data_IF_763667536455
#
_entry.id   IF_763667536455
#
_cell.length_a   1.000
_cell.length_b   1.000
_cell.length_c   1.000
_cell.angle_alpha   90.00
_cell.angle_beta   90.00
_cell.angle_gamma   90.00
#
_symmetry.space_group_name_H-M   'P 1'
#
loop_
_entity.id
_entity.type
_entity.pdbx_description
1 polymer ?
#
# COMPACT_ATOMS: atom_id res chain seq x y z
N UNK A 1 -10.79 0.53 5.56
CA UNK A 1 -11.40 -0.47 4.33
C UNK A 1 -10.39 -1.91 4.07
N UNK A 2 -11.59 -2.55 3.18
CA UNK A 2 -10.99 -3.25 2.84
C UNK A 2 -10.14 -3.63 1.50
N UNK A 3 -8.88 -4.50 1.58
CA UNK A 3 -7.92 -3.70 0.98
C UNK A 3 -8.33 -4.55 -0.55
N UNK A 4 -8.52 -5.71 -0.76
CA UNK A 4 -8.49 -6.59 -1.25
C UNK A 4 -10.11 -7.68 -1.49
N UNK A 5 -10.29 -7.40 -2.93
CA UNK A 5 -11.66 -8.23 -2.96
C UNK A 5 -11.29 -9.29 -3.61
N UNK A 6 -11.41 -11.37 -2.94
CA UNK A 6 -11.11 -12.08 -3.60
C UNK A 6 -12.32 -12.83 -3.93
N UNK A 7 -12.03 -13.87 -4.87
CA UNK A 7 -12.69 -14.93 -5.41
C UNK A 7 -12.26 -16.03 -4.95
N UNK A 8 -12.92 -17.16 -5.30
CA UNK A 8 -13.02 -18.55 -5.50
C UNK A 8 -12.27 -19.03 -6.64
N UNK A 9 -11.04 -19.38 -7.34
CA UNK A 9 -10.33 -19.38 -8.51
C UNK A 9 -11.38 -20.76 -9.43
N UNK A 10 -11.72 -21.23 -8.68
CA UNK A 10 -13.04 -22.16 -9.63
C UNK A 10 -13.82 -21.48 -10.08
N UNK A 11 -14.91 -20.82 -8.77
CA UNK A 11 -15.85 -20.61 -9.35
C UNK A 11 -15.85 -19.04 -10.34
N UNK A 12 -14.93 -18.62 -10.08
CA UNK A 12 -14.31 -17.72 -10.70
C UNK A 12 -14.31 -18.01 -12.58
N UNK A 13 -13.73 -18.55 -12.51
CA UNK A 13 -13.47 -19.85 -14.00
C UNK A 13 -14.73 -19.96 -14.89
N UNK A 14 -15.67 -20.80 -14.14
CA UNK A 14 -17.19 -20.86 -14.22
C UNK A 14 -17.88 -19.84 -14.42
N UNK A 15 -17.55 -18.30 -14.26
CA UNK A 15 -18.17 -17.38 -14.67
C UNK A 15 -18.19 -17.05 -16.14
N UNK A 16 -19.58 -16.84 -16.44
CA UNK A 16 -19.50 -16.05 -18.39
C UNK A 16 -18.84 -15.55 -18.78
N UNK A 17 -18.08 -14.63 -19.48
CA UNK A 17 -17.03 -13.71 -19.84
C UNK A 17 -18.06 -11.79 -19.45
N UNK A 18 -19.41 -11.73 -19.62
CA UNK A 18 -20.15 -10.66 -19.05
C UNK A 18 -20.45 -10.58 -18.17
N UNK A 19 -20.31 -12.08 -16.98
CA UNK A 19 -19.96 -11.71 -15.58
C UNK A 19 -18.97 -11.09 -15.09
N UNK A 20 -17.75 -11.75 -15.74
CA UNK A 20 -16.31 -11.24 -15.28
C UNK A 20 -15.88 -9.86 -15.77
N UNK A 21 -16.48 -9.31 -16.73
CA UNK A 21 -16.86 -7.98 -17.25
C UNK A 21 -17.29 -7.11 -15.81
N UNK A 22 -18.46 -7.56 -15.97
CA UNK A 22 -19.27 -6.38 -15.08
C UNK A 22 -18.01 -6.60 -13.05
N UNK A 23 -18.26 -7.97 -12.73
CA UNK A 23 -17.62 -7.65 -11.41
C UNK A 23 -16.13 -7.09 -11.48
N UNK A 24 -15.52 -7.30 -12.69
CA UNK A 24 -14.17 -6.36 -12.94
C UNK A 24 -14.56 -4.89 -12.95
N UNK A 25 -15.59 -4.11 -13.51
CA UNK A 25 -15.96 -2.92 -13.34
C UNK A 25 -16.41 -2.60 -12.10
N UNK A 26 -17.39 -3.27 -11.36
CA UNK A 26 -17.95 -2.74 -10.26
C UNK A 26 -16.94 -2.65 -9.19
N UNK A 27 -16.16 -3.62 -8.98
CA UNK A 27 -14.77 -3.71 -8.29
C UNK A 27 -14.15 -2.34 -8.36
N UNK A 28 -13.67 -2.17 -9.64
CA UNK A 28 -12.78 -0.46 -9.83
C UNK A 28 -13.63 0.31 -9.10
N UNK A 29 -15.43 0.55 -9.53
CA UNK A 29 -15.72 1.79 -9.16
C UNK A 29 -16.27 1.78 -7.26
N UNK A 30 -16.22 0.33 -6.79
CA UNK A 30 -16.39 -0.03 -5.70
C UNK A 30 -14.48 0.33 -4.59
N UNK A 31 -13.77 0.35 -5.56
CA UNK A 31 -12.63 0.61 -4.96
C UNK A 31 -12.72 2.05 -4.71
N UNK A 32 -12.73 2.80 -5.75
CA UNK A 32 -12.67 4.45 -5.80
C UNK A 32 -13.85 5.41 -4.67
N UNK A 33 -15.02 4.98 -4.66
CA UNK A 33 -15.86 4.87 -3.54
C UNK A 33 -15.70 4.40 -2.05
N UNK A 34 -15.01 3.09 -2.04
CA UNK A 34 -14.50 2.75 -0.94
C UNK A 34 -13.38 3.68 -0.14
N UNK A 35 -12.06 4.39 -1.22
CA UNK A 35 -11.41 5.23 -1.08
C UNK A 35 -11.74 6.45 -0.74
N UNK A 36 -12.49 6.99 -1.31
CA UNK A 36 -12.99 8.35 -0.85
C UNK A 36 -14.43 8.19 0.69
N UNK A 37 -14.67 7.34 0.47
CA UNK A 37 -15.18 7.29 2.06
C UNK A 37 -14.18 7.40 3.29
N UNK A 38 -13.62 6.20 3.16
CA UNK A 38 -12.10 6.47 4.28
C UNK A 38 -11.77 7.86 4.17
N UNK A 39 -11.04 8.50 3.16
CA UNK A 39 -10.52 9.64 3.36
C UNK A 39 -11.98 10.94 4.50
N UNK A 40 -12.92 10.90 4.21
CA UNK A 40 -13.78 11.52 4.48
C UNK A 40 -14.12 11.14 6.22
N UNK A 41 -14.23 9.64 6.76
CA UNK A 41 -13.99 9.22 7.76
C UNK A 41 -12.50 9.69 8.81
N UNK A 42 -11.76 9.94 7.94
CA UNK A 42 -10.85 10.06 9.06
C UNK A 42 -10.59 11.33 9.19
N UNK A 43 -11.11 12.36 8.71
CA UNK A 43 -11.35 14.17 8.67
C UNK A 43 -12.51 14.03 10.36
N UNK A 44 -13.47 12.99 9.63
CA UNK A 44 -14.63 13.13 10.67
C UNK A 44 -14.52 12.43 11.84
N UNK A 45 -13.46 11.16 12.13
CA UNK A 45 -13.40 10.94 13.15
C UNK A 45 -12.28 11.64 13.72
N UNK A 46 -10.86 12.17 13.16
CA UNK A 46 -10.41 13.75 13.51
C UNK A 46 -11.11 14.36 14.46
N UNK A 47 -11.84 15.01 13.87
CA UNK A 47 -12.88 15.96 14.30
C UNK A 47 -13.71 15.88 15.72
N UNK A 48 -13.86 14.38 15.45
CA UNK A 48 -14.79 14.06 16.78
C UNK A 48 -14.03 13.67 17.85
N UNK A 49 -13.25 12.83 17.49
CA UNK A 49 -11.99 13.01 18.94
C UNK A 49 -11.21 14.63 19.53
N UNK A 50 -11.05 15.28 18.05
CA UNK A 50 -10.87 16.92 18.99
C UNK A 50 -11.91 17.36 20.31
N UNK A 51 -13.03 17.31 19.32
CA UNK A 51 -14.26 17.58 19.80
C UNK A 51 -14.44 16.79 21.47
N UNK A 52 -14.20 15.68 21.50
CA UNK A 52 -14.24 15.44 22.45
C UNK A 52 -12.71 15.49 23.84
N UNK A 53 -11.94 16.73 23.19
CA UNK A 53 -10.77 17.13 24.16
C UNK A 53 -9.34 16.56 23.81
N UNK A 54 -9.08 15.43 22.40
CA UNK A 54 -7.81 15.47 22.12
C UNK A 54 -6.68 16.37 21.45
N UNK A 55 -5.90 16.24 21.28
CA UNK A 55 -5.19 17.14 20.83
C UNK A 55 -4.16 16.44 19.66
N UNK A 56 -4.39 17.09 18.75
CA UNK A 56 -4.13 16.98 17.16
C UNK A 56 -2.23 17.04 17.52
N UNK A 57 -1.74 15.79 16.55
CA UNK A 57 -0.34 16.36 16.57
C UNK A 57 0.37 15.81 15.52
N UNK A 58 1.05 16.88 14.21
CA UNK A 58 1.91 15.79 13.21
C UNK A 58 3.26 15.47 13.78
N UNK A 59 3.54 14.21 12.93
CA UNK A 59 4.96 13.96 13.06
C UNK A 59 5.80 14.78 12.71
N UNK A 60 7.17 15.35 13.80
CA UNK A 60 7.97 16.19 13.51
C UNK A 60 8.79 15.25 12.13
N UNK A 61 9.57 16.06 11.45
CA UNK A 61 11.34 15.81 10.25
C UNK A 61 11.36 15.07 11.39
N UNK A 62 12.18 14.49 12.45
CA UNK A 62 13.15 13.80 12.65
C UNK A 62 12.22 12.48 12.99
N UNK A 63 11.24 12.69 13.28
CA UNK A 63 10.39 11.22 13.47
C UNK A 63 10.23 10.70 12.25
N UNK A 64 9.91 10.97 11.34
CA UNK A 64 9.53 11.05 10.04
C UNK A 64 10.88 10.30 9.31
N UNK A 65 11.77 10.98 9.83
CA UNK A 65 13.35 10.36 9.74
C UNK A 65 13.83 9.11 10.46
N UNK A 66 13.22 9.20 11.71
CA UNK A 66 13.43 7.69 12.22
C UNK A 66 12.58 6.76 11.77
N UNK A 67 11.35 6.69 10.98
CA UNK A 67 10.01 5.81 10.54
C UNK A 67 10.91 5.20 9.12
N UNK A 68 11.43 6.40 8.31
CA UNK A 68 11.81 5.88 7.08
C UNK A 68 13.20 5.38 7.16
N UNK A 69 13.87 5.68 8.47
CA UNK A 69 15.24 4.79 8.17
C UNK A 69 15.17 3.17 8.94
N UNK A 70 14.32 3.35 10.14
CA UNK A 70 13.38 1.98 10.29
C UNK A 70 12.77 1.19 8.71
N UNK A 71 12.38 1.97 8.08
CA UNK A 71 11.47 1.22 6.88
C UNK A 71 12.78 0.73 6.28
N UNK A 72 14.02 1.57 5.65
CA UNK A 72 15.25 1.00 5.16
C UNK A 72 15.64 -0.42 5.50
N UNK A 73 16.18 0.02 6.98
CA UNK A 73 17.25 -0.75 7.12
C UNK A 73 16.53 -2.46 8.26
N UNK A 74 15.07 -2.61 8.12
CA UNK A 74 14.43 -3.47 8.60
C UNK A 74 13.05 -4.18 7.84
N UNK A 75 12.29 -3.09 7.63
CA UNK A 75 11.10 -3.44 6.83
C UNK A 75 11.21 -3.87 5.56
N UNK A 76 11.67 -2.51 4.59
CA UNK A 76 12.07 -3.10 3.00
C UNK A 76 12.78 -4.44 2.54
N UNK A 77 13.87 -4.60 3.15
CA UNK A 77 14.99 -5.93 3.22
C UNK A 77 14.01 -7.23 3.59
N UNK A 78 13.46 -6.89 4.37
CA UNK A 78 12.88 -8.34 5.01
C UNK A 78 11.88 -8.75 4.08
N UNK A 79 10.97 -7.94 3.84
CA UNK A 79 10.24 -7.82 2.66
C UNK A 79 10.40 -8.46 1.73
N UNK A 80 11.25 -7.79 1.39
CA UNK A 80 12.02 -8.34 -0.24
C UNK A 80 12.79 -9.41 -0.40
N UNK A 81 13.13 -10.14 0.72
CA UNK A 81 13.31 -11.39 0.87
C UNK A 81 12.14 -12.37 0.62
N UNK A 82 11.04 -11.99 1.48
CA UNK A 82 9.97 -12.96 1.17
C UNK A 82 9.10 -12.77 0.15
N UNK A 83 8.91 -11.45 -0.76
CA UNK A 83 8.84 -10.95 -2.15
C UNK A 83 9.35 -12.43 -2.95
N UNK A 84 10.36 -12.77 -2.99
CA UNK A 84 11.51 -13.24 -3.87
C UNK A 84 12.78 -13.01 -4.06
N UNK A 85 13.29 -11.67 -3.60
CA UNK A 85 14.45 -11.20 -3.49
C UNK A 85 14.55 -10.20 -5.27
N UNK A 86 15.53 -10.04 -5.16
CA UNK A 86 16.10 -8.76 -6.44
C UNK A 86 15.80 -9.42 -7.48
N UNK A 87 14.70 -8.67 -8.43
CA UNK A 87 14.58 -9.50 -9.83
C UNK A 87 13.60 -10.21 -9.30
N UNK A 88 13.18 -10.03 -8.40
CA UNK A 88 11.37 -10.88 -8.35
C UNK A 88 10.61 -10.16 -9.22
N UNK A 89 9.63 -9.95 -9.68
CA UNK A 89 8.09 -9.63 -10.22
C UNK A 89 7.73 -8.35 -8.95
N UNK A 90 7.50 -8.63 -7.83
CA UNK A 90 7.32 -8.15 -7.02
C UNK A 90 7.96 -7.19 -6.27
N UNK A 91 9.82 -7.46 -6.72
CA UNK A 91 10.36 -6.60 -5.96
C UNK A 91 10.68 -5.26 -7.41
N UNK A 92 10.71 -5.57 -8.64
CA UNK A 92 10.47 -5.16 -9.69
C UNK A 92 9.76 -3.86 -9.74
N UNK A 93 8.00 -4.25 -9.87
CA UNK A 93 6.57 -3.52 -9.09
C UNK A 93 7.31 -2.62 -8.15
N UNK A 94 7.86 -3.09 -6.87
CA UNK A 94 8.04 -2.11 -6.08
C UNK A 94 8.90 -0.55 -6.49
N UNK A 95 10.25 -1.24 -7.15
CA UNK A 95 11.24 -0.38 -7.13
C UNK A 95 10.82 0.65 -8.01
N UNK A 96 9.59 0.19 -9.53
CA UNK A 96 9.43 1.14 -10.48
C UNK A 96 7.75 1.44 -9.65
N UNK A 97 7.32 0.84 -8.68
CA UNK A 97 5.85 2.12 -8.61
C UNK A 97 6.33 2.59 -7.26
N UNK A 98 6.39 2.09 -6.24
CA UNK A 98 6.60 2.42 -4.96
C UNK A 98 7.42 2.89 -4.52
N UNK A 99 9.28 2.68 -5.20
CA UNK A 99 10.48 3.32 -4.82
C UNK A 99 10.39 4.82 -5.51
N UNK A 100 9.68 5.27 -6.36
CA UNK A 100 9.92 6.51 -6.50
C UNK A 100 9.22 7.54 -5.86
N UNK A 101 8.03 6.95 -4.74
CA UNK A 101 7.31 7.84 -3.93
C UNK A 101 7.98 8.10 -2.48
N UNK A 102 8.68 6.54 -1.68
CA UNK A 102 9.10 6.22 -0.72
C UNK A 102 10.61 6.96 -0.84
N UNK A 103 11.14 7.07 -2.17
CA UNK A 103 12.59 7.51 -1.99
C UNK A 103 14.01 6.30 -2.06
N UNK A 104 13.15 5.09 -1.58
CA UNK A 104 13.57 3.98 -1.48
C UNK A 104 13.48 2.86 -1.99
N UNK A 105 14.86 1.68 -2.46
CA UNK A 105 14.81 1.29 -3.31
C UNK A 105 15.82 -0.14 -3.17
N UNK A 106 15.02 -1.21 -3.25
CA UNK A 106 15.92 -2.34 -3.23
C UNK A 106 16.79 -2.70 -4.21
N UNK A 107 18.07 -3.27 -3.35
CA UNK A 107 19.36 -3.30 -4.45
C UNK A 107 19.40 -4.65 -4.54
N UNK A 108 20.23 -5.38 -5.09
CA UNK A 108 20.74 -6.27 -5.99
C UNK A 108 21.23 -7.06 -4.55
N UNK A 109 21.96 -6.37 -3.51
CA UNK A 109 22.53 -7.73 -1.81
C UNK A 109 21.18 -7.77 -1.28
N UNK A 110 20.10 -7.42 -1.68
CA UNK A 110 18.63 -7.61 -1.06
C UNK A 110 18.57 -5.76 0.20
N UNK A 111 19.74 -5.43 0.49
CA UNK A 111 19.37 -4.13 1.18
C UNK A 111 18.36 -3.09 0.48
N UNK A 112 18.16 -1.98 1.14
CA UNK A 112 17.32 -0.88 0.81
C UNK A 112 17.97 0.21 0.79
N UNK A 113 17.95 1.05 -0.39
CA UNK A 113 18.81 2.68 -0.25
C UNK A 113 17.82 3.17 -0.75
N UNK A 114 18.43 4.66 -0.46
CA UNK A 114 17.92 5.78 -1.19
C UNK A 114 18.38 6.16 -2.87
N UNK A 115 19.28 5.39 -3.28
CA UNK A 115 19.72 5.54 -4.81
C UNK A 115 19.07 4.32 -5.46
N UNK A 116 18.38 5.04 -6.32
CA UNK A 116 17.64 4.14 -7.55
C UNK A 116 18.88 3.13 -8.20
N UNK A 117 18.67 2.19 -8.80
CA UNK A 117 19.65 1.24 -9.72
C UNK A 117 19.61 1.82 -11.01
#
# INVERSE_FOLDING_TARGET
AETFITFNGKEWKSLPADFKAILLEEGALHSERAKAAALNSDVESEGKLIGLGMTHSNFTDEMLAIIKNAAKESVIPKWAERAGGFGSESVEMYNSKVGPVTGLYVQPDGSASSTPQ
#
